data_IF_256854245089
#
_entry.id   IF_256854245089
#
_cell.length_a   1.000
_cell.length_b   1.000
_cell.length_c   1.000
_cell.angle_alpha   90.00
_cell.angle_beta   90.00
_cell.angle_gamma   90.00
#
_symmetry.space_group_name_H-M   'P 1'
#
loop_
_entity.id
_entity.type
_entity.pdbx_description
1 polymer ?
#
# COMPACT_ATOMS: atom_id res chain seq x y z
N UNK A 1 -21.90 8.80 -7.43
CA UNK A 1 -22.49 9.76 -7.32
C UNK A 1 -23.23 10.29 -6.36
N UNK A 2 -23.66 10.22 -5.36
CA UNK A 2 -23.63 10.66 -4.51
C UNK A 2 -22.85 11.34 -3.39
N UNK A 3 -21.82 11.01 -3.74
CA UNK A 3 -20.33 11.68 -3.03
C UNK A 3 -19.89 13.02 -3.98
N UNK A 4 -20.11 13.16 -5.36
CA UNK A 4 -20.09 14.37 -6.10
C UNK A 4 -20.92 15.40 -5.79
N UNK A 5 -22.77 14.81 -5.66
CA UNK A 5 -23.90 16.04 -4.87
C UNK A 5 -23.08 16.45 -3.89
N UNK A 6 -22.36 15.74 -2.92
CA UNK A 6 -21.90 16.55 -1.61
C UNK A 6 -21.02 17.03 -1.67
N UNK A 7 -19.95 16.99 -2.73
CA UNK A 7 -18.88 17.70 -2.76
C UNK A 7 -19.64 19.26 -3.42
N UNK A 8 -20.50 19.22 -4.13
CA UNK A 8 -21.21 20.31 -4.44
C UNK A 8 -21.79 20.84 -3.68
N UNK A 9 -22.33 20.29 -2.95
CA UNK A 9 -23.32 20.75 -1.60
C UNK A 9 -22.53 21.36 -0.79
N UNK A 10 -21.53 20.89 0.11
CA UNK A 10 -20.51 21.28 0.80
C UNK A 10 -19.49 22.97 0.48
N UNK A 11 -18.99 22.58 -0.96
CA UNK A 11 -18.56 23.41 -2.15
C UNK A 11 -19.32 25.11 -1.46
N UNK A 12 -20.15 24.68 -1.82
CA UNK A 12 -21.62 25.64 -2.01
C UNK A 12 -22.15 26.74 -0.78
N UNK A 13 -21.95 25.84 0.18
CA UNK A 13 -22.32 26.20 1.48
C UNK A 13 -21.00 26.80 2.18
N UNK A 14 -19.42 26.60 1.57
CA UNK A 14 -18.58 27.18 1.72
C UNK A 14 -17.83 27.93 0.86
N UNK A 15 -18.62 28.67 0.62
CA UNK A 15 -18.70 29.87 -0.43
C UNK A 15 -17.75 30.71 -0.34
N UNK A 16 -17.35 31.25 1.39
CA UNK A 16 -16.27 32.03 1.80
C UNK A 16 -15.14 31.59 1.82
N UNK A 17 -15.23 30.22 1.75
CA UNK A 17 -13.24 29.25 1.47
C UNK A 17 -13.23 29.09 0.24
N UNK A 18 -14.30 29.15 -0.02
CA UNK A 18 -13.82 28.59 -1.78
C UNK A 18 -14.86 30.05 -3.28
N UNK A 19 -14.59 31.10 -3.25
CA UNK A 19 -14.70 31.87 -3.64
C UNK A 19 -15.04 31.74 -5.10
N UNK A 20 -13.84 30.79 -5.80
CA UNK A 20 -14.03 31.11 -7.01
C UNK A 20 -13.24 29.53 -7.60
N UNK A 21 -14.50 28.76 -7.00
CA UNK A 21 -13.70 27.37 -7.60
C UNK A 21 -13.62 27.33 -9.01
N UNK A 22 -12.12 26.64 -9.73
CA UNK A 22 -12.04 26.15 -10.44
C UNK A 22 -11.35 24.38 -10.47
N UNK A 23 -12.32 24.24 -11.65
CA UNK A 23 -13.18 24.33 -12.69
C UNK A 23 -14.83 24.99 -11.99
N UNK A 24 -15.76 25.47 -12.15
CA UNK A 24 -16.95 25.91 -12.06
C UNK A 24 -17.56 25.22 -11.62
N UNK A 25 -18.63 25.18 -10.33
CA UNK A 25 -19.20 24.17 -9.45
C UNK A 25 -20.35 24.13 -10.70
N UNK A 26 -20.88 24.59 -11.49
CA UNK A 26 -21.93 24.58 -12.85
C UNK A 26 -21.15 23.91 -13.79
N UNK A 27 -20.17 24.24 -14.04
CA UNK A 27 -19.17 22.65 -14.92
C UNK A 27 -19.06 21.25 -14.72
N UNK A 28 -19.18 21.58 -13.04
CA UNK A 28 -19.37 20.14 -12.60
C UNK A 28 -20.41 19.02 -12.24
N UNK A 29 -21.26 20.30 -11.79
CA UNK A 29 -22.63 19.83 -11.96
C UNK A 29 -23.48 19.68 -13.45
N UNK A 30 -23.08 20.18 -14.28
CA UNK A 30 -23.22 19.93 -15.77
C UNK A 30 -22.53 18.45 -15.83
N UNK A 31 -21.25 18.02 -16.08
CA UNK A 31 -20.80 16.79 -15.99
C UNK A 31 -21.71 15.43 -15.75
N UNK A 32 -22.18 15.85 -14.23
CA UNK A 32 -22.53 14.82 -13.49
C UNK A 32 -24.16 14.65 -14.18
N UNK A 33 -24.65 15.94 -14.74
CA UNK A 33 -25.83 15.28 -15.35
C UNK A 33 -25.78 14.62 -16.60
N UNK A 34 -24.84 15.11 -17.07
CA UNK A 34 -24.50 14.09 -18.55
C UNK A 34 -24.09 12.96 -18.50
N UNK A 35 -23.40 12.83 -17.51
CA UNK A 35 -23.35 11.00 -17.08
C UNK A 35 -24.68 10.76 -16.72
N UNK A 36 -25.03 11.12 -15.64
CA UNK A 36 -26.67 10.15 -15.56
C UNK A 36 -27.38 9.66 -16.82
N UNK A 37 -27.60 11.12 -17.58
CA UNK A 37 -27.98 10.36 -18.87
C UNK A 37 -27.15 9.54 -19.84
N UNK A 38 -26.51 9.66 -20.23
CA UNK A 38 -25.07 8.57 -20.73
C UNK A 38 -25.84 6.76 -19.88
N UNK A 39 -25.86 7.10 -18.45
CA UNK A 39 -26.10 5.72 -17.64
C UNK A 39 -27.07 5.37 -17.53
N UNK A 40 -28.89 6.50 -18.39
CA UNK A 40 -29.82 5.67 -18.63
C UNK A 40 -29.65 5.28 -20.05
N UNK A 41 -29.17 6.00 -20.79
CA UNK A 41 -28.58 5.61 -22.30
C UNK A 41 -28.18 3.86 -22.56
N UNK A 42 -27.12 3.62 -21.93
CA UNK A 42 -26.48 2.29 -21.52
C UNK A 42 -27.22 1.30 -21.24
N UNK A 43 -28.44 1.44 -20.70
CA UNK A 43 -28.94 0.73 -19.73
C UNK A 43 -29.33 -0.59 -20.86
N UNK A 44 -29.64 -0.31 -22.28
CA UNK A 44 -30.30 -0.97 -23.22
C UNK A 44 -28.80 -1.83 -23.76
N UNK A 45 -27.32 -1.91 -23.02
CA UNK A 45 -26.09 -2.41 -23.37
C UNK A 45 -25.49 -2.18 -24.79
N UNK A 46 -26.39 -1.51 -25.42
CA UNK A 46 -25.51 -0.61 -27.16
C UNK A 46 -24.52 -0.40 -26.45
N UNK A 47 -23.41 -0.82 -27.43
CA UNK A 47 -22.32 -1.03 -27.04
C UNK A 47 -21.53 0.73 -27.54
N UNK A 48 -21.80 1.89 -28.12
CA UNK A 48 -21.76 3.05 -28.32
C UNK A 48 -21.94 3.57 -27.09
N UNK A 49 -23.32 3.43 -26.47
CA UNK A 49 -24.10 4.20 -25.54
C UNK A 49 -22.88 3.59 -24.37
N UNK A 50 -22.65 2.63 -24.05
CA UNK A 50 -21.31 1.70 -23.17
C UNK A 50 -20.41 2.74 -23.40
N UNK A 51 -19.52 2.57 -24.38
CA UNK A 51 -18.48 4.06 -24.75
C UNK A 51 -18.64 4.95 -23.99
N UNK A 52 -19.98 6.22 -24.34
CA UNK A 52 -20.45 7.09 -24.72
C UNK A 52 -19.88 7.33 -22.71
N UNK A 53 -20.81 6.63 -21.78
CA UNK A 53 -20.58 6.54 -20.50
C UNK A 53 -19.74 6.40 -20.22
N UNK A 54 -18.45 5.83 -20.65
CA UNK A 54 -17.03 5.54 -20.19
C UNK A 54 -16.31 6.81 -20.74
N UNK A 55 -16.27 7.43 -21.28
CA UNK A 55 -15.95 8.70 -21.93
C UNK A 55 -16.49 9.68 -20.87
N UNK A 56 -17.99 9.82 -20.86
CA UNK A 56 -18.24 10.95 -19.78
C UNK A 56 -17.86 10.32 -18.03
N UNK A 57 -17.26 9.13 -17.60
CA UNK A 57 -17.04 9.13 -16.27
C UNK A 57 -15.94 9.59 -16.60
N UNK A 58 -15.01 9.10 -17.25
CA UNK A 58 -13.78 10.02 -17.57
C UNK A 58 -13.75 11.86 -17.86
N UNK A 59 -14.29 11.96 -17.82
CA UNK A 59 -14.54 13.68 -17.96
C UNK A 59 -15.33 13.83 -16.70
N UNK A 60 -16.05 13.72 -15.86
CA UNK A 60 -16.38 13.41 -14.65
C UNK A 60 -14.81 13.37 -13.57
N UNK A 61 -14.56 12.66 -13.77
CA UNK A 61 -12.95 12.02 -12.67
C UNK A 61 -12.44 13.14 -13.10
N UNK A 62 -12.08 13.53 -14.16
CA UNK A 62 -11.02 14.88 -14.90
C UNK A 62 -11.12 16.03 -14.15
N UNK A 63 -12.28 16.47 -14.29
CA UNK A 63 -12.98 17.98 -13.28
C UNK A 63 -13.04 17.76 -11.77
N UNK A 64 -13.50 16.70 -11.33
CA UNK A 64 -13.25 16.30 -9.92
C UNK A 64 -11.86 16.51 -9.77
N UNK A 65 -10.37 16.27 -10.25
CA UNK A 65 -9.58 15.89 -9.95
C UNK A 65 -8.68 17.07 -10.47
N UNK A 66 -9.80 18.04 -11.10
CA UNK A 66 -9.14 19.65 -10.81
C UNK A 66 -9.60 20.24 -9.68
N UNK A 67 -10.87 19.82 -9.68
CA UNK A 67 -11.30 20.92 -8.03
C UNK A 67 -10.85 20.23 -7.18
N UNK A 68 -10.14 18.73 -7.02
CA UNK A 68 -9.73 18.60 -5.95
C UNK A 68 -8.52 19.27 -5.65
N UNK A 69 -7.53 19.82 -6.86
CA UNK A 69 -6.27 20.52 -7.05
C UNK A 69 -6.60 21.97 -6.25
N UNK A 70 -7.60 22.60 -6.96
CA UNK A 70 -7.85 23.69 -6.37
C UNK A 70 -7.92 23.87 -4.83
N UNK A 71 -9.10 23.11 -4.03
CA UNK A 71 -9.35 22.64 -2.81
C UNK A 71 -7.97 22.50 -2.19
N UNK A 72 -6.67 22.06 -2.75
CA UNK A 72 -5.44 21.65 -1.94
C UNK A 72 -4.67 23.05 -2.20
N UNK A 73 -4.85 23.72 -3.23
CA UNK A 73 -4.11 25.13 -2.68
C UNK A 73 -4.82 26.15 -2.27
N UNK A 74 -6.28 25.91 -1.93
CA UNK A 74 -6.55 27.31 -0.94
C UNK A 74 -7.00 26.28 0.82
N UNK A 75 -6.68 24.92 0.74
CA UNK A 75 -6.24 24.45 2.44
C UNK A 75 -4.66 24.57 2.66
N UNK A 76 -3.73 24.41 1.81
CA UNK A 76 -2.53 24.54 2.47
C UNK A 76 -2.24 23.48 3.39
N UNK A 77 -2.66 22.54 3.56
CA UNK A 77 -1.88 21.58 4.58
C UNK A 77 -3.35 21.91 5.51
N UNK A 78 -3.68 22.64 5.66
CA UNK A 78 -5.15 22.54 6.65
C UNK A 78 -6.16 21.82 6.48
N UNK A 79 -6.35 20.38 7.08
CA UNK A 79 -7.14 19.39 6.90
C UNK A 79 -8.93 19.41 7.15
N UNK A 80 -9.04 20.56 7.94
CA UNK A 80 -10.62 21.40 8.12
C UNK A 80 -10.99 22.40 6.98
N UNK A 81 -10.25 22.21 5.93
CA UNK A 81 -10.32 23.03 4.73
C UNK A 81 -10.94 22.16 3.72
N UNK A 82 -10.10 20.82 3.81
CA UNK A 82 -10.34 19.86 2.95
C UNK A 82 -12.09 18.99 3.28
N UNK A 83 -11.59 18.87 4.57
CA UNK A 83 -12.77 18.49 5.05
C UNK A 83 -14.02 19.14 4.90
N UNK A 84 -14.36 20.49 4.91
CA UNK A 84 -15.14 21.56 4.21
C UNK A 84 -15.74 21.32 2.86
N UNK A 85 -14.96 21.08 2.06
CA UNK A 85 -15.53 20.48 0.94
C UNK A 85 -16.22 19.74 0.40
N UNK A 86 -15.93 18.77 1.51
CA UNK A 86 -16.57 17.77 1.10
C UNK A 86 -15.78 16.58 0.39
N UNK A 87 -14.20 16.72 0.17
CA UNK A 87 -13.16 15.87 -0.17
C UNK A 87 -13.35 14.47 1.28
N UNK A 88 -13.10 13.78 1.39
CA UNK A 88 -12.05 12.59 2.07
C UNK A 88 -10.83 12.66 1.84
N UNK A 89 -10.05 13.02 3.12
CA UNK A 89 -8.97 12.96 3.37
C UNK A 89 -8.43 11.42 3.31
N UNK A 90 -7.08 11.02 3.01
CA UNK A 90 -6.79 9.81 2.31
C UNK A 90 -6.07 9.59 4.10
N UNK A 91 -6.57 8.15 4.29
CA UNK A 91 -5.78 7.35 5.98
C UNK A 91 -4.50 7.75 5.90
N UNK A 92 -4.01 8.41 7.03
CA UNK A 92 -2.53 8.65 7.35
C UNK A 92 -1.68 6.99 7.86
N UNK A 93 -0.99 6.74 6.70
CA UNK A 93 -0.34 5.69 6.49
C UNK A 93 0.22 5.54 8.13
N UNK A 94 -0.46 4.76 8.92
CA UNK A 94 0.11 4.53 10.53
C UNK A 94 1.19 3.85 10.62
N UNK A 95 2.45 3.88 9.88
CA UNK A 95 3.49 3.08 10.08
C UNK A 95 3.85 2.76 11.69
N UNK A 96 4.04 1.08 11.80
CA UNK A 96 4.16 1.10 13.52
C UNK A 96 5.60 1.77 13.79
N UNK A 97 5.79 2.70 14.67
CA UNK A 97 6.94 3.71 15.50
C UNK A 97 8.08 3.18 16.46
N UNK A 98 7.14 1.96 16.99
CA UNK A 98 7.83 1.55 18.07
C UNK A 98 8.45 0.30 18.11
N UNK A 99 9.58 0.32 18.98
CA UNK A 99 10.63 -1.10 19.15
C UNK A 99 10.21 -2.19 18.23
N UNK A 100 11.16 -2.68 17.54
CA UNK A 100 11.28 -3.88 16.86
C UNK A 100 11.02 -4.83 17.62
N UNK A 101 9.83 -6.03 17.46
CA UNK A 101 10.22 -6.73 18.55
C UNK A 101 10.82 -7.84 17.94
N UNK A 102 10.78 -8.86 18.87
CA UNK A 102 12.21 -10.32 18.38
C UNK A 102 11.30 -10.98 18.04
N UNK A 103 12.30 -11.49 16.49
CA UNK A 103 11.29 -12.05 15.19
C UNK A 103 10.80 -13.84 16.29
N UNK A 104 10.01 -14.26 16.44
CA UNK A 104 9.44 -15.77 16.66
C UNK A 104 8.81 -16.82 15.61
N UNK A 105 9.09 -17.98 16.32
CA UNK A 105 8.81 -19.40 15.40
C UNK A 105 10.08 -19.43 14.20
N UNK A 106 11.28 -18.67 14.48
CA UNK A 106 12.30 -19.05 12.96
C UNK A 106 12.23 -20.61 12.73
N UNK A 107 11.96 -21.36 11.86
CA UNK A 107 12.14 -22.51 11.29
C UNK A 107 12.95 -22.21 9.90
N UNK A 108 14.23 -23.42 10.10
CA UNK A 108 14.93 -23.62 8.63
C UNK A 108 14.41 -25.33 8.49
N UNK A 109 13.99 -25.43 7.44
CA UNK A 109 13.36 -26.87 7.01
C UNK A 109 14.28 -26.76 5.28
N UNK A 110 15.17 -27.98 5.02
CA UNK A 110 15.66 -28.58 4.59
C UNK A 110 14.43 -28.41 3.33
N UNK A 111 14.48 -28.30 2.03
CA UNK A 111 13.97 -28.64 0.96
C UNK A 111 13.80 -30.08 0.55
N UNK A 112 14.25 -30.25 -0.71
CA UNK A 112 14.49 -31.60 -1.15
C UNK A 112 15.62 -32.23 -1.47
N UNK A 113 16.13 -33.60 -0.51
CA UNK A 113 17.30 -34.31 -0.79
C UNK A 113 18.11 -33.43 -2.19
N UNK A 114 19.18 -33.26 -1.65
CA UNK A 114 20.32 -32.97 -3.26
C UNK A 114 19.76 -31.60 -3.47
N UNK A 115 19.13 -30.61 -3.44
CA UNK A 115 18.86 -29.09 -3.69
C UNK A 115 19.54 -28.18 -3.39
N UNK A 116 20.58 -28.83 -1.77
CA UNK A 116 21.24 -27.72 -1.74
C UNK A 116 20.17 -26.15 -1.29
N UNK A 117 19.35 -26.18 -0.98
CA UNK A 117 18.30 -25.30 -0.36
C UNK A 117 17.69 -25.52 0.89
N UNK A 118 17.51 -24.18 2.05
CA UNK A 118 16.74 -24.31 2.91
C UNK A 118 15.22 -23.23 3.12
N UNK A 119 14.55 -23.41 3.65
CA UNK A 119 13.53 -22.44 3.49
C UNK A 119 13.59 -22.41 4.63
N UNK A 120 13.94 -20.68 4.60
CA UNK A 120 13.90 -20.35 6.04
C UNK A 120 11.96 -19.54 6.10
N UNK A 121 11.41 -19.60 7.74
CA UNK A 121 10.00 -19.01 7.85
C UNK A 121 10.30 -18.30 9.44
N UNK A 122 9.53 -17.52 9.57
CA UNK A 122 8.99 -16.43 10.68
C UNK A 122 7.89 -16.21 10.86
N UNK A 123 7.28 -15.44 12.01
CA UNK A 123 6.01 -14.96 12.15
C UNK A 123 5.82 -13.72 11.28
N UNK A 124 4.29 -13.75 10.87
CA UNK A 124 4.05 -12.18 10.17
C UNK A 124 4.11 -10.90 11.33
N UNK A 125 4.91 -9.88 11.12
CA UNK A 125 4.60 -8.77 12.13
C UNK A 125 4.50 -7.63 10.95
N UNK A 126 2.98 -7.18 11.44
CA UNK A 126 2.41 -6.34 10.52
C UNK A 126 3.54 -4.71 10.71
N UNK A 127 3.75 -4.89 11.38
CA UNK A 127 4.71 -3.42 11.65
C UNK A 127 6.49 -3.49 10.72
N UNK A 128 6.47 -5.18 10.50
CA UNK A 128 7.60 -4.92 9.50
C UNK A 128 7.50 -4.54 8.00
N UNK A 129 8.42 -3.80 7.02
CA UNK A 129 8.93 -3.25 5.93
C UNK A 129 9.42 -4.14 4.81
N UNK A 130 9.92 -5.03 6.19
CA UNK A 130 11.06 -6.09 5.09
C UNK A 130 12.02 -7.39 6.26
N UNK A 131 11.95 -8.23 6.18
CA UNK A 131 12.35 -9.81 6.90
C UNK A 131 14.36 -9.68 6.71
N UNK A 132 15.24 -9.40 7.29
CA UNK A 132 16.27 -9.91 7.33
C UNK A 132 16.66 -11.39 8.23
N UNK A 133 17.10 -12.25 6.92
CA UNK A 133 17.17 -13.64 7.18
C UNK A 133 18.91 -13.16 7.31
N UNK A 134 19.71 -14.31 8.09
CA UNK A 134 20.94 -14.76 8.12
C UNK A 134 21.30 -15.70 8.36
N UNK A 135 22.61 -16.29 7.92
CA UNK A 135 22.50 -17.22 8.36
C UNK A 135 24.31 -17.61 7.83
N UNK A 136 25.20 -18.76 8.28
CA UNK A 136 26.34 -19.12 8.47
C UNK A 136 26.74 -20.29 8.80
N UNK A 137 27.76 -20.90 8.29
CA UNK A 137 28.55 -22.35 8.30
C UNK A 137 28.50 -22.07 9.54
N UNK A 138 28.47 -23.40 10.90
CA UNK A 138 28.49 -23.71 12.07
C UNK A 138 29.92 -23.79 12.45
N UNK A 139 30.34 -22.73 12.62
CA UNK A 139 32.02 -22.54 13.23
C UNK A 139 32.58 -21.24 12.67
N UNK A 140 32.19 -20.71 11.37
CA UNK A 140 32.31 -19.85 10.99
C UNK A 140 31.82 -18.35 12.31
N UNK A 141 32.82 -17.44 11.94
CA UNK A 141 32.06 -16.04 12.70
C UNK A 141 31.17 -15.07 11.64
N UNK A 142 31.27 -14.95 10.24
CA UNK A 142 30.73 -13.64 9.42
C UNK A 142 29.27 -14.92 9.28
N UNK A 143 28.39 -13.27 9.00
CA UNK A 143 26.94 -13.89 8.87
C UNK A 143 26.71 -13.34 7.38
N UNK A 144 26.01 -14.24 6.76
CA UNK A 144 25.34 -13.42 5.44
C UNK A 144 23.95 -13.17 5.66
N UNK A 145 23.98 -11.96 4.80
CA UNK A 145 22.84 -11.79 4.98
C UNK A 145 21.94 -11.63 3.81
N UNK A 146 20.40 -12.03 3.84
CA UNK A 146 19.58 -12.40 2.88
C UNK A 146 18.26 -11.23 3.17
N UNK A 147 17.66 -10.31 2.45
CA UNK A 147 16.47 -9.91 2.50
C UNK A 147 15.49 -10.30 1.88
N UNK A 148 13.89 -10.24 2.64
CA UNK A 148 12.91 -10.88 2.13
C UNK A 148 11.85 -9.83 2.25
N UNK A 149 10.75 -9.51 1.33
CA UNK A 149 9.26 -9.05 1.57
C UNK A 149 8.69 -9.42 2.19
N UNK A 150 8.67 -10.92 2.35
CA UNK A 150 7.65 -11.80 2.82
C UNK A 150 8.57 -12.74 4.28
N UNK A 151 7.49 -12.89 4.86
CA UNK A 151 8.11 -13.66 6.18
C UNK A 151 8.69 -15.08 5.97
N UNK A 152 8.94 -15.57 4.43
CA UNK A 152 9.70 -16.87 4.48
C UNK A 152 11.08 -16.40 3.55
N UNK A 153 11.68 -17.08 3.01
CA UNK A 153 13.20 -16.37 2.16
C UNK A 153 13.54 -18.31 1.87
N UNK A 154 13.73 -18.83 0.97
CA UNK A 154 14.42 -19.69 0.02
C UNK A 154 16.06 -19.35 -0.05
N UNK A 155 16.89 -19.73 0.55
CA UNK A 155 18.16 -19.87 0.88
C UNK A 155 19.02 -20.95 -0.34
N UNK A 156 19.59 -20.38 -1.57
CA UNK A 156 20.23 -21.64 -2.35
C UNK A 156 21.04 -21.26 -2.12
N UNK A 157 22.33 -22.57 -3.16
CA UNK A 157 23.63 -22.39 -3.35
C UNK A 157 24.42 -23.31 -1.92
N UNK A 158 24.06 -23.38 -1.06
CA UNK A 158 24.58 -23.89 0.39
C UNK A 158 25.24 -25.09 0.05
N UNK A 159 26.47 -25.52 1.20
CA UNK A 159 26.90 -26.44 0.59
C UNK A 159 26.44 -27.76 0.93
N UNK A 160 26.42 -28.93 0.63
CA UNK A 160 25.58 -30.13 0.91
C UNK A 160 26.27 -30.94 1.96
N UNK A 161 25.90 -31.44 2.65
CA UNK A 161 25.73 -32.22 3.80
C UNK A 161 26.76 -31.79 4.78
N UNK A 162 26.33 -29.97 5.13
CA UNK A 162 27.36 -28.94 6.41
C UNK A 162 25.73 -28.61 6.93
N UNK A 163 26.23 -28.56 8.20
CA UNK A 163 25.13 -27.83 9.43
C UNK A 163 25.51 -26.13 9.02
N UNK A 164 24.36 -25.13 9.15
CA UNK A 164 24.11 -23.90 9.14
C UNK A 164 23.75 -23.39 10.41
N UNK A 165 23.99 -22.51 10.89
CA UNK A 165 23.14 -21.53 11.99
C UNK A 165 22.32 -20.01 11.08
N UNK A 166 20.86 -20.23 11.67
CA UNK A 166 20.48 -19.25 10.94
C UNK A 166 19.37 -18.63 12.30
N UNK A 167 19.24 -17.22 11.88
CA UNK A 167 18.92 -16.29 12.60
C UNK A 167 17.87 -14.76 11.56
N UNK A 168 17.23 -14.38 12.16
CA UNK A 168 16.07 -13.93 11.34
C UNK A 168 16.02 -12.47 12.35
N UNK A 169 15.97 -11.08 11.42
CA UNK A 169 15.28 -9.88 12.26
C UNK A 169 13.89 -9.43 11.31
N UNK A 170 13.03 -8.36 11.91
CA UNK A 170 12.33 -7.50 10.94
C UNK A 170 13.19 -6.24 11.07
N UNK A 171 12.88 -5.58 10.18
CA UNK A 171 13.24 -4.43 9.07
C UNK A 171 12.01 -3.12 9.35
N UNK A 172 12.21 -2.43 9.98
CA UNK A 172 10.87 -1.42 10.79
C UNK A 172 11.37 -0.22 10.04
N UNK A 173 10.56 1.03 10.97
CA UNK A 173 10.90 2.66 10.41
C UNK A 173 12.56 2.46 11.68
N UNK A 174 12.26 1.98 12.96
CA UNK A 174 13.65 1.85 13.35
C UNK A 174 14.43 0.75 13.13
N UNK A 175 15.60 0.92 12.68
CA UNK A 175 16.75 -0.35 11.71
C UNK A 175 17.25 -1.17 12.49
N UNK A 176 17.25 -0.93 14.25
CA UNK A 176 17.35 -1.49 15.35
C UNK A 176 17.05 -3.27 15.03
N UNK A 177 18.12 -4.17 14.84
CA UNK A 177 17.66 -5.59 14.68
C UNK A 177 17.26 -6.19 16.10
N UNK A 178 16.30 -6.72 16.28
CA UNK A 178 16.03 -7.55 17.03
C UNK A 178 16.59 -9.00 16.75
N UNK A 179 17.35 -9.54 16.91
CA UNK A 179 17.17 -11.06 16.57
C UNK A 179 16.76 -11.97 17.25
N UNK A 180 15.56 -13.23 15.87
CA UNK A 180 15.32 -14.91 16.57
C UNK A 180 16.24 -14.99 17.35
N UNK A 181 16.06 -16.06 18.24
CA UNK A 181 16.93 -17.42 18.59
C UNK A 181 17.15 -18.22 17.57
N UNK A 182 18.60 -18.47 18.22
CA UNK A 182 19.60 -19.18 16.51
C UNK A 182 19.18 -20.62 16.73
N UNK A 183 18.86 -20.78 15.27
CA UNK A 183 17.91 -22.37 14.87
C UNK A 183 19.38 -22.85 14.17
N UNK A 184 19.68 -24.49 14.25
CA UNK A 184 20.56 -24.96 13.31
C UNK A 184 19.58 -25.83 12.20
N UNK A 185 19.93 -25.93 11.03
CA UNK A 185 19.56 -26.92 10.60
C UNK A 185 20.81 -27.37 9.29
N UNK A 186 20.62 -28.68 9.14
CA UNK A 186 21.63 -29.68 8.42
C UNK A 186 21.02 -29.49 6.60
N UNK A 187 22.11 -29.09 5.87
CA UNK A 187 21.75 -29.33 4.59
C UNK A 187 21.83 -30.36 3.53
N UNK A 188 20.50 -31.20 3.45
CA UNK A 188 20.48 -32.72 2.79
C UNK A 188 19.84 -32.29 1.40
#
# INVERSE_FOLDING_TARGET
MQYVEQIITNMRAAATIFPEPVPGLDVVEAALIDFRLSATEAAYRDARAIRIRKDKKKQLEYLLSELAKYVDTIANKDANVVLASGFSLPKEAQSYAGPVPKATHLRAEPQQVGSRRIKMKVDRWKGARMYQFQFRKKGETEWITQFSSKSTCVLEGLEMFQEYEFRATYVGISPEPNYSNLVASYVV
#
